data_IF_337221099755
#
_entry.id   IF_337221099755
#
_cell.length_a   1.000
_cell.length_b   1.000
_cell.length_c   1.000
_cell.angle_alpha   90.00
_cell.angle_beta   90.00
_cell.angle_gamma   90.00
#
_symmetry.space_group_name_H-M   'P 1'
#
loop_
_entity.id
_entity.type
_entity.pdbx_description
1 polymer ?
#
# COMPACT_ATOMS: atom_id res chain seq x y z
N UNK A 1 -17.64 -51.23 -31.49
CA UNK A 1 -16.59 -50.62 -31.31
C UNK A 1 -16.82 -49.34 -32.37
N UNK A 2 -17.84 -49.38 -33.26
CA UNK A 2 -18.39 -48.02 -34.08
C UNK A 2 -18.93 -46.74 -32.77
N UNK A 3 -19.60 -47.19 -32.06
CA UNK A 3 -20.52 -45.92 -31.34
C UNK A 3 -19.08 -44.94 -30.75
N UNK A 4 -18.18 -46.09 -29.75
CA UNK A 4 -16.93 -45.11 -28.82
C UNK A 4 -15.96 -44.69 -30.35
N UNK A 5 -16.10 -45.33 -31.08
CA UNK A 5 -15.30 -44.29 -32.29
C UNK A 5 -15.86 -42.89 -32.71
N UNK A 6 -17.45 -43.01 -32.87
CA UNK A 6 -17.83 -41.38 -33.49
C UNK A 6 -17.67 -40.73 -31.94
N UNK A 7 -18.26 -41.46 -30.89
CA UNK A 7 -18.87 -40.68 -29.75
C UNK A 7 -16.76 -39.82 -29.23
N UNK A 8 -15.87 -40.67 -29.56
CA UNK A 8 -14.36 -39.99 -29.15
C UNK A 8 -14.01 -39.51 -30.55
N UNK A 9 -14.76 -39.02 -31.57
CA UNK A 9 -13.91 -38.28 -32.70
C UNK A 9 -15.04 -37.16 -32.53
N UNK A 10 -15.82 -36.94 -31.67
CA UNK A 10 -17.21 -35.61 -31.35
C UNK A 10 -16.64 -35.00 -30.15
N UNK A 11 -15.91 -35.98 -29.31
CA UNK A 11 -15.29 -35.08 -28.52
C UNK A 11 -13.75 -34.43 -28.67
N UNK A 12 -13.11 -35.09 -29.64
CA UNK A 12 -11.57 -34.62 -29.48
C UNK A 12 -12.37 -33.36 -30.98
N UNK A 13 -14.03 -33.37 -31.61
CA UNK A 13 -14.05 -32.06 -32.45
C UNK A 13 -14.58 -30.85 -31.89
N UNK A 14 -14.65 -31.19 -30.37
CA UNK A 14 -15.06 -29.97 -29.57
C UNK A 14 -13.95 -29.54 -28.77
N UNK A 15 -13.33 -30.30 -28.60
CA UNK A 15 -11.49 -29.29 -27.69
C UNK A 15 -10.98 -28.63 -28.74
N UNK A 16 -10.70 -29.30 -29.76
CA UNK A 16 -10.37 -28.65 -30.84
C UNK A 16 -10.59 -27.12 -31.54
N UNK A 17 -12.23 -26.75 -30.94
CA UNK A 17 -13.25 -26.06 -31.34
C UNK A 17 -12.90 -24.58 -29.99
N UNK A 18 -12.88 -25.31 -28.90
CA UNK A 18 -12.67 -24.06 -28.10
C UNK A 18 -11.48 -23.39 -27.91
N UNK A 19 -10.33 -23.58 -28.47
CA UNK A 19 -8.84 -22.64 -28.84
C UNK A 19 -9.50 -21.80 -29.64
N UNK A 20 -9.89 -21.51 -30.06
CA UNK A 20 -10.64 -20.43 -31.45
C UNK A 20 -11.17 -19.66 -30.90
N UNK A 21 -12.10 -19.37 -29.71
CA UNK A 21 -12.63 -18.35 -28.96
C UNK A 21 -11.83 -17.48 -28.56
N UNK A 22 -10.29 -16.75 -28.26
CA UNK A 22 -9.94 -15.78 -27.79
C UNK A 22 -9.56 -14.95 -29.22
N UNK A 23 -9.90 -15.45 -29.97
CA UNK A 23 -8.96 -15.04 -31.44
C UNK A 23 -9.76 -13.48 -31.51
N UNK A 24 -11.01 -13.93 -31.60
CA UNK A 24 -12.23 -13.26 -31.95
C UNK A 24 -12.58 -11.69 -30.65
N UNK A 25 -11.92 -11.64 -29.93
CA UNK A 25 -12.17 -11.47 -28.63
C UNK A 25 -11.32 -10.13 -28.97
N UNK A 26 -9.98 -10.15 -29.53
CA UNK A 26 -9.42 -8.95 -29.55
C UNK A 26 -9.59 -7.79 -30.98
N UNK A 27 -10.74 -7.04 -30.65
CA UNK A 27 -11.17 -6.04 -31.28
C UNK A 27 -10.23 -5.08 -31.04
N UNK A 28 -9.98 -4.49 -32.72
CA UNK A 28 -8.78 -3.76 -32.93
C UNK A 28 -9.42 -1.93 -32.07
N UNK A 29 -9.94 -2.04 -31.44
CA UNK A 29 -10.17 -0.27 -31.07
C UNK A 29 -9.19 0.14 -30.67
N UNK A 30 -8.06 1.22 -31.63
CA UNK A 30 -7.44 1.39 -31.42
C UNK A 30 -8.00 2.63 -30.75
N UNK A 31 -7.53 3.38 -29.59
CA UNK A 31 -7.94 4.14 -28.71
C UNK A 31 -6.76 5.45 -29.61
N UNK A 32 -7.62 6.25 -29.88
CA UNK A 32 -7.32 7.51 -30.83
C UNK A 32 -7.60 8.75 -29.34
N UNK A 33 -6.83 8.58 -28.17
CA UNK A 33 -7.69 9.52 -27.02
C UNK A 33 -6.89 10.81 -27.29
N UNK A 34 -8.04 11.86 -27.92
CA UNK A 34 -7.12 13.24 -27.91
C UNK A 34 -6.42 13.77 -26.64
N UNK A 35 -5.28 14.16 -26.89
CA UNK A 35 -4.54 14.88 -26.08
C UNK A 35 -5.13 16.01 -25.33
N UNK A 36 -6.33 16.27 -25.37
CA UNK A 36 -6.73 17.74 -24.68
C UNK A 36 -7.17 17.91 -23.41
N UNK A 37 -8.08 16.69 -22.73
CA UNK A 37 -8.48 16.52 -21.66
C UNK A 37 -7.18 16.12 -21.07
N UNK A 38 -7.26 17.69 -19.96
CA UNK A 38 -6.13 17.53 -18.58
C UNK A 38 -6.55 16.60 -18.22
N UNK A 39 -5.31 15.51 -18.11
CA UNK A 39 -5.37 14.17 -17.42
C UNK A 39 -5.39 14.06 -15.67
N UNK A 40 -6.40 14.01 -15.50
CA UNK A 40 -7.02 13.78 -13.76
C UNK A 40 -5.58 12.76 -13.24
N UNK A 41 -4.91 13.31 -11.74
CA UNK A 41 -4.19 12.50 -11.87
C UNK A 41 -4.88 11.51 -10.50
N UNK A 42 -4.12 10.26 -10.41
CA UNK A 42 -4.75 9.27 -9.53
C UNK A 42 -4.90 10.20 -8.01
N UNK A 43 -4.39 11.52 -7.65
CA UNK A 43 -4.45 12.16 -6.67
C UNK A 43 -5.90 12.97 -6.63
N UNK A 44 -5.77 13.57 -7.51
CA UNK A 44 -7.14 14.20 -7.73
C UNK A 44 -8.53 13.53 -8.11
N UNK A 45 -8.18 12.20 -8.22
CA UNK A 45 -9.39 11.43 -8.12
C UNK A 45 -9.66 11.09 -6.29
N UNK A 46 -8.86 10.66 -5.35
CA UNK A 46 -8.84 10.40 -4.40
C UNK A 46 -9.18 11.30 -3.47
N UNK A 47 -8.54 12.67 -3.80
CA UNK A 47 -8.20 13.68 -2.48
C UNK A 47 -9.13 15.22 -3.43
N UNK A 48 -9.51 14.85 -4.67
CA UNK A 48 -10.16 15.89 -5.64
C UNK A 48 -8.91 16.88 -6.10
N UNK A 49 -9.77 17.60 -6.98
CA UNK A 49 -8.66 18.99 -7.51
C UNK A 49 -8.42 19.78 -6.65
N UNK A 50 -7.52 20.51 -6.31
CA UNK A 50 -6.78 22.04 -5.53
C UNK A 50 -7.10 23.04 -6.38
N UNK A 51 -7.73 23.70 -5.67
CA UNK A 51 -7.88 25.28 -6.73
C UNK A 51 -6.65 25.95 -6.69
N UNK A 52 -6.06 26.56 -8.08
CA UNK A 52 -5.00 26.95 -8.79
C UNK A 52 -4.27 28.31 -7.66
N UNK A 53 -3.17 27.70 -7.09
CA UNK A 53 -2.99 29.43 -6.35
C UNK A 53 -2.63 30.47 -6.57
N UNK A 54 -2.98 31.92 -6.01
CA UNK A 54 -3.11 32.87 -6.88
C UNK A 54 -1.51 33.78 -6.95
N UNK A 55 -1.81 34.68 -8.49
CA UNK A 55 -0.22 34.74 -8.26
C UNK A 55 0.67 35.46 -7.40
N UNK A 56 1.92 34.86 -7.20
CA UNK A 56 2.77 35.95 -6.15
C UNK A 56 2.71 37.32 -6.21
N UNK A 57 2.24 38.06 -4.92
CA UNK A 57 2.32 38.45 -4.97
C UNK A 57 3.71 39.28 -4.67
N UNK A 58 4.65 39.98 -5.00
CA UNK A 58 5.93 40.77 -4.54
C UNK A 58 5.82 41.38 -3.16
N UNK A 59 6.05 40.73 -1.96
CA UNK A 59 6.06 41.73 -0.44
C UNK A 59 7.63 42.31 -0.64
N UNK A 60 7.00 43.53 -0.03
CA UNK A 60 7.96 44.41 0.08
C UNK A 60 9.33 43.80 1.66
N UNK A 61 10.58 43.81 1.61
CA UNK A 61 11.18 43.72 2.23
C UNK A 61 11.05 43.97 3.82
N UNK A 62 10.86 43.30 5.08
CA UNK A 62 10.51 43.82 6.00
C UNK A 62 11.96 43.58 6.46
N UNK A 63 12.39 44.57 7.40
CA UNK A 63 12.89 44.97 7.92
C UNK A 63 13.38 43.73 9.38
N UNK A 64 14.23 42.88 9.40
CA UNK A 64 14.27 41.93 11.29
C UNK A 64 14.19 42.78 12.16
N UNK A 65 13.05 42.45 12.85
CA UNK A 65 13.50 43.19 14.70
C UNK A 65 14.45 42.31 15.12
N UNK A 66 14.89 42.85 15.69
CA UNK A 66 16.19 42.42 17.25
C UNK A 66 15.76 41.47 17.49
N UNK A 67 16.08 40.21 17.64
CA UNK A 67 16.45 38.93 18.09
C UNK A 67 15.93 39.50 19.86
N UNK A 68 14.74 39.49 21.29
CA UNK A 68 15.17 39.68 21.98
C UNK A 68 15.27 37.15 22.66
N UNK A 69 16.30 37.44 23.56
CA UNK A 69 16.58 36.07 23.93
C UNK A 69 15.26 35.98 24.30
N UNK A 70 15.04 35.31 24.04
CA UNK A 70 13.78 34.07 25.05
C UNK A 70 14.37 32.92 25.98
N UNK A 71 14.41 33.35 27.36
CA UNK A 71 14.69 32.18 28.23
C UNK A 71 14.15 30.98 28.39
N UNK A 72 15.09 29.67 28.11
CA UNK A 72 14.08 28.68 27.95
C UNK A 72 13.17 27.78 29.01
N UNK A 73 12.05 27.93 28.38
CA UNK A 73 11.03 27.18 29.55
C UNK A 73 11.67 25.55 30.15
N UNK A 74 11.32 25.36 30.77
CA UNK A 74 11.54 24.03 31.25
C UNK A 74 10.50 23.30 30.14
N UNK A 75 11.29 22.15 29.89
CA UNK A 75 10.44 21.22 29.24
C UNK A 75 9.79 20.05 30.46
N UNK A 76 8.34 20.23 30.02
CA UNK A 76 7.42 19.52 31.18
C UNK A 76 8.18 18.17 30.97
N UNK A 77 8.22 17.69 32.36
CA UNK A 77 8.70 16.05 32.23
C UNK A 77 8.00 15.00 32.00
N UNK A 78 8.74 13.94 30.94
CA UNK A 78 7.94 12.76 30.63
C UNK A 78 7.43 12.01 31.88
N UNK A 79 6.39 11.21 31.41
CA UNK A 79 5.93 10.29 32.50
C UNK A 79 6.89 9.13 32.50
N UNK A 80 7.03 8.58 33.70
CA UNK A 80 8.31 7.46 33.58
C UNK A 80 7.46 6.15 32.88
N UNK A 81 8.65 5.60 32.18
CA UNK A 81 8.65 4.47 31.22
C UNK A 81 7.84 3.45 31.88
N UNK A 82 7.28 3.17 30.83
CA UNK A 82 5.89 1.68 31.36
C UNK A 82 6.76 0.70 31.84
N UNK A 83 6.72 -0.17 32.58
CA UNK A 83 7.35 -1.69 32.85
C UNK A 83 7.50 -2.64 31.48
N UNK A 84 8.75 -2.95 31.23
CA UNK A 84 9.05 -3.40 29.88
C UNK A 84 8.51 -4.98 30.23
N UNK A 85 7.28 -5.48 29.84
CA UNK A 85 7.18 -7.26 30.62
C UNK A 85 8.00 -7.87 29.80
N UNK A 86 8.96 -8.75 30.94
CA UNK A 86 9.78 -9.46 30.17
C UNK A 86 9.19 -10.74 29.64
N UNK A 87 9.61 -11.25 28.40
CA UNK A 87 9.08 -12.32 27.31
C UNK A 87 9.00 -13.59 28.04
N UNK A 88 8.36 -14.81 28.15
CA UNK A 88 8.63 -15.66 28.69
C UNK A 88 9.44 -16.63 27.22
N UNK A 89 10.37 -17.45 27.75
CA UNK A 89 11.54 -18.01 26.96
C UNK A 89 10.67 -19.59 25.92
N UNK A 90 9.68 -19.53 26.33
CA UNK A 90 8.48 -20.69 26.00
C UNK A 90 7.74 -20.00 25.30
N UNK A 91 7.92 -18.43 24.91
CA UNK A 91 6.49 -17.88 24.23
C UNK A 91 6.65 -18.46 22.84
N UNK A 92 5.14 -18.25 22.56
CA UNK A 92 4.91 -18.12 21.01
C UNK A 92 4.95 -17.79 20.17
N UNK A 93 6.21 -17.96 19.10
CA UNK A 93 7.13 -17.08 18.18
C UNK A 93 5.86 -17.27 16.90
N UNK A 94 4.95 -16.14 17.04
CA UNK A 94 4.67 -15.26 15.40
C UNK A 94 5.43 -14.92 14.44
N UNK A 95 5.39 -15.68 13.28
CA UNK A 95 6.35 -14.44 12.40
C UNK A 95 5.42 -14.20 11.00
N UNK A 96 5.99 -12.95 10.82
CA UNK A 96 4.85 -11.84 10.15
C UNK A 96 5.71 -12.02 8.71
N UNK A 97 5.50 -12.49 7.85
CA UNK A 97 5.88 -12.39 6.16
C UNK A 97 5.41 -11.38 5.43
N UNK A 98 5.60 -10.58 4.43
CA UNK A 98 5.17 -10.19 3.16
C UNK A 98 6.24 -8.40 2.69
N UNK A 99 5.07 -8.06 2.29
CA UNK A 99 5.62 -6.43 1.90
C UNK A 99 5.98 -5.79 2.94
N UNK A 100 5.63 -3.97 2.17
CA UNK A 100 5.54 -3.12 3.11
C UNK A 100 4.81 -2.93 4.10
N UNK A 101 3.34 -4.09 3.65
CA UNK A 101 2.27 -3.94 4.80
C UNK A 101 2.66 -5.07 5.54
N UNK A 102 3.35 -5.68 5.61
CA UNK A 102 3.85 -6.84 6.68
C UNK A 102 4.71 -6.11 7.99
N UNK A 103 5.27 -5.15 7.29
CA UNK A 103 6.55 -4.54 8.30
C UNK A 103 5.48 -3.71 9.40
N UNK A 104 4.10 -3.02 8.76
CA UNK A 104 3.64 -2.44 9.87
C UNK A 104 2.58 -2.70 10.67
N UNK A 105 2.25 -4.38 9.77
CA UNK A 105 1.21 -4.69 10.68
C UNK A 105 1.88 -5.47 12.06
N UNK A 106 3.40 -6.06 11.42
CA UNK A 106 4.35 -6.47 12.63
C UNK A 106 4.47 -5.47 13.83
N UNK A 107 4.55 -4.21 13.47
CA UNK A 107 4.81 -3.15 14.34
C UNK A 107 3.73 -3.13 14.96
N UNK A 108 2.47 -2.82 14.76
CA UNK A 108 0.90 -3.27 15.24
C UNK A 108 0.61 -3.99 15.93
N UNK A 109 1.31 -5.39 15.49
CA UNK A 109 1.15 -6.57 16.87
C UNK A 109 2.08 -6.93 18.22
N UNK A 110 3.37 -6.16 18.16
CA UNK A 110 4.50 -5.69 19.11
C UNK A 110 3.89 -4.86 19.71
N UNK A 111 2.83 -3.61 19.43
CA UNK A 111 2.81 -2.82 20.30
C UNK A 111 1.23 -3.23 21.32
N UNK A 112 0.37 -4.00 20.28
CA UNK A 112 -1.24 -4.52 20.80
C UNK A 112 -0.52 -5.93 22.05
N UNK A 113 0.55 -6.64 21.72
CA UNK A 113 1.06 -7.87 22.36
C UNK A 113 1.96 -7.21 23.45
N UNK A 114 2.20 -5.94 24.11
CA UNK A 114 3.11 -5.63 24.50
C UNK A 114 3.31 -6.23 25.50
N UNK A 115 2.15 -6.03 26.89
CA UNK A 115 1.75 -6.64 27.52
C UNK A 115 1.51 -8.15 28.04
N UNK A 116 1.62 -9.13 26.82
CA UNK A 116 1.77 -10.34 27.16
C UNK A 116 3.02 -10.68 26.80
N UNK A 117 3.51 -11.65 28.04
CA UNK A 117 4.78 -12.62 28.15
C UNK A 117 4.58 -13.62 27.24
N UNK A 118 3.48 -14.11 26.78
CA UNK A 118 3.38 -15.70 25.73
C UNK A 118 3.73 -15.73 24.54
N UNK A 119 3.88 -14.42 23.87
CA UNK A 119 3.93 -14.05 22.33
C UNK A 119 4.96 -12.93 22.00
N UNK A 120 5.53 -13.31 21.23
CA UNK A 120 6.99 -13.07 20.45
C UNK A 120 6.23 -12.76 19.06
N UNK A 121 6.63 -11.67 18.03
CA UNK A 121 6.53 -11.05 17.21
C UNK A 121 7.54 -10.94 16.37
N UNK A 122 7.82 -11.70 15.43
CA UNK A 122 8.95 -11.83 14.35
C UNK A 122 8.71 -10.93 13.04
N UNK A 123 9.05 -9.95 13.05
CA UNK A 123 9.55 -9.16 11.69
C UNK A 123 9.88 -9.97 10.73
N UNK A 124 9.44 -10.71 9.58
CA UNK A 124 10.42 -10.93 8.41
C UNK A 124 9.76 -10.02 6.74
N UNK A 125 8.83 -9.19 6.89
CA UNK A 125 8.67 -8.35 6.19
C UNK A 125 9.83 -7.84 5.08
N UNK A 126 9.61 -7.69 3.82
CA UNK A 126 10.54 -7.09 2.44
C UNK A 126 10.22 -5.75 2.68
N UNK A 127 11.03 -4.40 2.38
CA UNK A 127 10.40 -3.48 1.69
C UNK A 127 10.13 -3.44 0.12
N UNK A 128 9.77 -3.84 -0.38
CA UNK A 128 9.16 -4.02 -1.56
C UNK A 128 7.82 -3.81 -2.13
N UNK A 129 6.89 -3.33 -2.62
CA UNK A 129 5.53 -2.88 -2.65
C UNK A 129 5.82 -3.58 -3.77
N UNK A 130 6.30 -3.97 -4.90
CA UNK A 130 6.05 -4.43 -6.12
C UNK A 130 6.06 -3.04 -7.17
#
# INVERSE_FOLDING_TARGET
MGMVRIVLALLIGMIVFVDAAPAFAQSDDTLVVAQQQRRRTLFDLLFGDEPAAPPPVEQPQQQRPRATQQQPQAAPSLPPPKPQVEKAPNATRLAVFGDSLAIDLSKALERLYAEDPNLVVINQGVSNSG
#
